data_IF_352849249551
#
_entry.id   IF_352849249551
#
_cell.length_a   1.000
_cell.length_b   1.000
_cell.length_c   1.000
_cell.angle_alpha   90.00
_cell.angle_beta   90.00
_cell.angle_gamma   90.00
#
_symmetry.space_group_name_H-M   'P 1'
#
loop_
_entity.id
_entity.type
_entity.pdbx_description
1 polymer ?
#
# COMPACT_ATOMS: atom_id res chain seq x y z
N UNK A 1 -2.25 1.22 -18.88
CA UNK A 1 -0.80 0.46 -18.02
C UNK A 1 -1.31 0.59 -16.33
N UNK A 2 -2.24 1.96 -16.05
CA UNK A 2 -2.26 1.60 -14.81
C UNK A 2 -3.01 0.74 -13.96
N UNK A 3 -4.51 0.51 -14.66
CA UNK A 3 -5.18 -0.95 -14.85
C UNK A 3 -4.69 -1.80 -14.14
N UNK A 4 -3.76 -2.52 -14.60
CA UNK A 4 -3.09 -3.29 -14.58
C UNK A 4 -2.18 -3.47 -13.62
N UNK A 5 -1.84 -2.68 -12.31
CA UNK A 5 -0.94 -2.32 -11.30
C UNK A 5 -1.63 -2.77 -9.93
N UNK A 6 -3.32 -2.05 -10.48
CA UNK A 6 -4.12 -2.30 -9.11
C UNK A 6 -4.83 -3.47 -8.30
N UNK A 7 -4.84 -4.25 -9.60
CA UNK A 7 -5.20 -5.83 -9.84
C UNK A 7 -4.42 -6.34 -8.99
N UNK A 8 -2.99 -6.35 -8.91
CA UNK A 8 -2.39 -6.80 -8.61
C UNK A 8 -1.91 -7.00 -6.77
N UNK A 9 -1.81 -8.75 -6.40
CA UNK A 9 -0.83 -8.72 -5.00
C UNK A 9 -0.16 -7.70 -3.97
N UNK A 10 -0.38 -7.12 -3.38
CA UNK A 10 0.70 -6.28 -2.63
C UNK A 10 2.29 -6.89 -2.56
N UNK A 11 2.59 -8.31 -2.88
CA UNK A 11 3.95 -8.49 -3.28
C UNK A 11 4.62 -7.89 -4.16
N UNK A 12 3.85 -7.19 -5.21
CA UNK A 12 4.74 -7.23 -6.57
C UNK A 12 5.38 -5.38 -5.95
N UNK A 13 4.81 -4.86 -5.27
CA UNK A 13 5.39 -3.97 -4.23
C UNK A 13 6.71 -3.95 -3.67
N UNK A 14 7.34 -5.40 -3.32
CA UNK A 14 8.39 -5.89 -2.79
C UNK A 14 8.75 -5.15 -1.31
N UNK A 15 7.67 -5.46 -0.42
CA UNK A 15 7.71 -4.72 0.43
C UNK A 15 8.69 -5.39 1.55
N UNK A 16 9.24 -5.17 2.63
CA UNK A 16 9.86 -5.21 3.93
C UNK A 16 8.93 -6.85 4.50
N UNK A 17 8.77 -7.97 4.60
CA UNK A 17 7.91 -9.04 5.47
C UNK A 17 7.31 -8.25 6.40
N UNK A 18 8.02 -8.27 7.42
CA UNK A 18 6.66 -7.33 8.64
C UNK A 18 5.89 -5.96 7.67
N UNK A 19 6.02 -5.39 7.01
CA UNK A 19 4.68 -4.23 6.04
C UNK A 19 3.64 -5.94 5.55
N UNK A 20 4.45 -6.89 4.90
CA UNK A 20 3.11 -7.61 4.41
C UNK A 20 2.33 -8.14 4.64
N UNK A 21 3.00 -8.53 6.28
CA UNK A 21 2.16 -8.94 7.38
C UNK A 21 1.39 -7.83 8.03
N UNK A 22 1.38 -7.17 7.98
CA UNK A 22 0.52 -5.87 9.06
C UNK A 22 -0.48 -6.02 7.73
N UNK A 23 -0.03 -5.84 6.21
CA UNK A 23 -1.09 -5.56 5.63
C UNK A 23 -2.28 -6.42 5.01
N UNK A 24 -1.72 -8.45 5.26
CA UNK A 24 -2.45 -8.95 4.95
C UNK A 24 -3.16 -9.15 6.28
N UNK A 25 -2.80 -8.86 7.47
CA UNK A 25 -3.38 -9.15 8.39
C UNK A 25 -4.79 -8.12 8.69
N UNK A 26 -4.53 -7.35 8.01
CA UNK A 26 -5.61 -6.24 7.95
C UNK A 26 -6.43 -6.30 6.54
N UNK A 27 -5.85 -7.33 5.95
CA UNK A 27 -6.81 -8.06 4.59
C UNK A 27 -6.78 -6.94 3.92
N UNK A 28 -5.88 -6.02 3.59
CA UNK A 28 -5.06 -5.26 2.33
C UNK A 28 -3.82 -6.14 1.57
N UNK A 29 -4.82 -6.98 0.36
CA UNK A 29 -4.23 -8.29 -0.04
C UNK A 29 -3.41 -7.45 -1.27
N UNK A 30 -4.01 -6.32 -2.14
CA UNK A 30 -3.92 -6.07 -3.22
C UNK A 30 -3.55 -4.66 -3.58
N UNK A 31 -3.03 -3.92 -4.86
CA UNK A 31 -2.56 -2.24 -4.45
C UNK A 31 -3.46 -1.55 -4.63
N UNK A 32 -4.68 -2.05 -5.07
CA UNK A 32 -5.81 -0.87 -4.88
C UNK A 32 -6.53 -0.66 -3.30
N UNK A 33 -6.53 -1.71 -3.08
CA UNK A 33 -6.76 -1.83 -1.39
C UNK A 33 -5.62 -0.71 -0.82
N UNK A 34 -4.59 -0.60 -0.60
CA UNK A 34 -3.35 -0.38 -0.04
C UNK A 34 -3.70 1.23 -0.32
N UNK A 35 -3.85 1.44 -1.84
CA UNK A 35 -3.88 2.54 -2.53
C UNK A 35 -4.91 3.83 -1.88
N UNK A 36 -6.34 3.37 -1.61
CA UNK A 36 -7.13 3.87 -0.99
C UNK A 36 -6.99 4.37 0.08
N UNK A 37 -6.01 3.95 1.13
CA UNK A 37 -5.77 4.18 2.55
C UNK A 37 -5.23 5.65 2.07
N UNK A 38 -5.40 6.44 3.49
CA UNK A 38 -3.76 7.42 3.71
C UNK A 38 -3.43 7.05 5.05
N UNK A 39 -2.23 8.42 4.88
CA UNK A 39 -1.38 7.60 6.41
C UNK A 39 -2.05 7.73 7.77
N UNK A 40 -3.26 8.43 8.25
CA UNK A 40 -3.80 8.06 9.14
C UNK A 40 -4.32 6.49 9.43
N UNK A 41 -5.23 5.87 8.05
CA UNK A 41 -5.67 4.77 8.22
C UNK A 41 -4.58 3.81 8.04
N UNK A 42 -3.03 3.96 7.39
CA UNK A 42 -2.01 2.96 8.02
C UNK A 42 -1.60 3.47 9.39
N UNK A 43 -1.81 4.29 10.44
CA UNK A 43 -1.09 4.18 11.59
C UNK A 43 -2.63 3.31 12.39
N UNK A 44 -3.55 3.42 11.86
CA UNK A 44 -4.24 2.96 12.97
C UNK A 44 -4.03 1.19 12.78
N UNK A 45 -3.80 0.76 12.00
CA UNK A 45 -3.25 -0.82 11.34
C UNK A 45 -1.99 -1.08 11.91
N UNK A 46 -1.12 -0.33 12.77
CA UNK A 46 0.29 -0.70 13.80
C UNK A 46 1.64 -0.19 12.38
N UNK A 47 1.55 0.62 11.54
CA UNK A 47 2.12 0.70 10.32
C UNK A 47 2.94 2.32 11.57
N UNK A 48 4.53 1.98 11.15
CA UNK A 48 5.32 3.28 11.31
C UNK A 48 5.42 4.46 10.53
N UNK A 49 6.18 5.41 10.73
CA UNK A 49 6.16 6.67 9.57
C UNK A 49 7.17 6.17 8.80
N UNK A 50 8.48 5.50 8.76
CA UNK A 50 9.25 4.54 8.29
C UNK A 50 8.79 3.60 7.31
N UNK A 51 8.20 2.95 8.06
CA UNK A 51 7.05 1.67 7.39
C UNK A 51 6.02 2.67 5.70
N UNK A 52 5.06 3.13 6.69
CA UNK A 52 4.69 4.41 5.21
C UNK A 52 5.40 5.06 4.87
N UNK A 53 6.78 5.89 4.75
CA UNK A 53 7.09 6.09 3.85
C UNK A 53 7.73 5.31 2.71
N UNK A 54 8.37 3.48 3.27
CA UNK A 54 8.84 3.00 1.92
C UNK A 54 7.44 2.53 1.52
N UNK A 55 6.01 1.90 1.78
CA UNK A 55 5.14 1.52 0.93
C UNK A 55 4.84 2.80 0.02
N UNK A 56 4.87 4.10 0.63
CA UNK A 56 4.55 5.19 -0.29
C UNK A 56 5.60 5.44 -1.73
N UNK A 57 6.73 5.15 -1.02
CA UNK A 57 8.33 5.24 -2.38
C UNK A 57 7.80 4.18 -3.02
N UNK A 58 7.50 2.95 -2.88
CA UNK A 58 7.34 1.45 -3.52
C UNK A 58 5.91 1.64 -4.66
N UNK A 59 4.94 2.39 -4.06
CA UNK A 59 3.18 2.84 -4.81
C UNK A 59 3.87 3.83 -5.87
N UNK A 60 4.77 4.82 -5.87
CA UNK A 60 5.14 5.91 -6.80
C UNK A 60 6.13 5.24 -7.95
N UNK A 61 6.70 4.38 -7.15
CA UNK A 61 7.72 3.27 -8.83
C UNK A 61 7.39 2.50 -9.58
N UNK A 62 5.52 2.29 -9.14
CA UNK A 62 4.68 1.80 -9.75
C UNK A 62 3.79 3.09 -10.68
N UNK A 63 3.93 4.14 -10.27
CA UNK A 63 3.22 5.77 -10.60
C UNK A 63 1.68 5.68 -10.17
N UNK A 64 1.49 5.36 -8.58
CA UNK A 64 0.89 5.64 -7.91
C UNK A 64 0.99 6.33 -6.65
N UNK A 65 0.12 7.19 -6.17
CA UNK A 65 0.11 7.82 -4.72
C UNK A 65 -1.00 7.33 -3.85
N UNK A 66 -0.51 7.33 -2.31
CA UNK A 66 -1.64 7.07 -1.32
C UNK A 66 -2.73 7.69 -1.49
N UNK A 67 -3.81 7.78 -1.30
CA UNK A 67 -4.94 8.33 -0.30
C UNK A 67 -5.55 9.30 -1.74
N UNK A 68 -5.60 8.08 -2.94
CA UNK A 68 -6.39 8.29 -3.97
C UNK A 68 -7.96 8.32 -4.02
N UNK A 69 -8.69 9.40 -4.09
CA UNK A 69 -10.15 9.34 -4.13
C UNK A 69 -10.38 8.88 -5.34
N UNK A 70 -10.65 7.67 -5.22
CA UNK A 70 -11.91 7.34 -6.58
C UNK A 70 -13.29 8.03 -6.42
N UNK A 71 -13.40 8.74 -7.23
CA UNK A 71 -14.59 9.20 -6.78
C UNK A 71 -15.29 8.48 -8.75
#
# INVERSE_FOLDING_TARGET
>A
MRKKALEQEIKILDLSSDIENILIINNILFVKDLWVLNRKNLKEINLTDKQINEITIKLQLLGLDLNKKVY
#
